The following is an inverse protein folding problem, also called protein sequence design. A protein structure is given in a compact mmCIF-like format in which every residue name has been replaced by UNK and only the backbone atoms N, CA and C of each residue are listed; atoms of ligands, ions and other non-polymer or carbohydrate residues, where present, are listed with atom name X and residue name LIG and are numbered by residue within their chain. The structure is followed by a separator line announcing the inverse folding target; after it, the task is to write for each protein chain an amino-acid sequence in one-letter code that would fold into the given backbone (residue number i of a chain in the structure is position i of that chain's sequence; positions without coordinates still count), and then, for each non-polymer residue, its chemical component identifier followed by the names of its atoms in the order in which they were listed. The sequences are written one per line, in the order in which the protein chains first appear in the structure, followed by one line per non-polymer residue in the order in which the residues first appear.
data_IF_647246190745
#
_entry.id   IF_647246190745
#
_cell.length_a   1.000
_cell.length_b   1.000
_cell.length_c   1.000
_cell.angle_alpha   90.00
_cell.angle_beta   90.00
_cell.angle_gamma   90.00
#
_symmetry.space_group_name_H-M   'P 1'
#
loop_
_entity.id
_entity.type
_entity.pdbx_description
1 polymer ?
#
# COMPACT_ATOMS: atom_id res chain seq x y z
N UNK A 1 -0.32 0.14 -3.75
CA UNK A 1 0.04 -0.89 -3.21
C UNK A 1 -0.60 -1.99 -3.79
N UNK A 2 0.65 -2.75 -4.34
CA UNK A 2 -0.39 -4.26 -5.00
C UNK A 2 0.13 -5.77 -4.47
N UNK A 3 -0.68 -6.47 -3.68
CA UNK A 3 -0.96 -7.19 -2.50
C UNK A 3 -1.14 -8.43 -3.19
N UNK A 4 0.20 -9.67 -3.43
CA UNK A 4 -0.13 -10.81 -4.03
C UNK A 4 0.34 -11.86 -2.81
N UNK A 5 -0.57 -12.17 -2.84
CA UNK A 5 -0.50 -13.63 -1.78
C UNK A 5 -0.64 -14.78 -2.57
N UNK A 6 0.25 -15.97 -2.09
CA UNK A 6 0.72 -17.33 -2.71
C UNK A 6 1.35 -17.45 -3.97
N UNK A 7 2.61 -17.37 -3.50
CA UNK A 7 3.70 -17.63 -4.73
C UNK A 7 4.34 -16.51 -5.58
N UNK A 8 3.20 -15.42 -5.50
CA UNK A 8 3.88 -14.52 -6.92
C UNK A 8 3.50 -12.84 -6.42
N UNK A 9 3.72 -12.29 -5.86
CA UNK A 9 4.26 -10.90 -6.46
C UNK A 9 3.42 -9.73 -5.20
N UNK A 10 3.99 -8.91 -4.60
CA UNK A 10 3.33 -7.98 -3.96
C UNK A 10 3.64 -6.78 -4.52
N UNK A 11 2.83 -5.41 -4.52
CA UNK A 11 3.68 -4.01 -5.48
C UNK A 11 3.07 -2.98 -3.96
N UNK A 12 4.27 -2.13 -3.63
CA UNK A 12 3.80 -1.10 -2.80
C UNK A 12 4.21 -0.07 -3.56
N UNK A 13 3.29 1.25 -3.28
CA UNK A 13 3.45 2.55 -3.95
C UNK A 13 3.49 3.19 -2.96
N UNK A 14 5.05 3.98 -3.10
CA UNK A 14 5.61 5.45 -1.56
C UNK A 14 4.90 6.33 -2.67
N UNK A 15 4.31 7.03 -1.95
CA UNK A 15 3.92 8.99 -2.67
C UNK A 15 4.92 9.72 -1.86
N UNK A 16 6.27 10.28 -2.62
CA UNK A 16 6.81 10.99 -1.42
C UNK A 16 6.59 12.64 -1.91
N UNK A 17 6.19 13.40 -0.82
CA UNK A 17 5.59 14.76 -1.11
C UNK A 17 6.19 16.05 0.00
N UNK A 18 6.53 16.92 -0.86
CA UNK A 18 6.22 18.19 0.37
C UNK A 18 4.70 18.86 0.11
N UNK A 19 3.67 18.79 0.39
CA UNK A 19 2.46 19.42 0.56
C UNK A 19 1.20 18.85 -0.14
N UNK A 20 0.42 18.03 0.06
CA UNK A 20 -0.51 16.72 0.20
C UNK A 20 -0.88 15.49 0.32
N UNK A 21 -1.81 15.16 -0.26
CA UNK A 21 -2.07 13.82 0.45
C UNK A 21 -1.26 12.96 0.20
N UNK A 22 -0.46 11.77 0.93
CA UNK A 22 0.09 11.08 0.81
C UNK A 22 -0.73 9.67 0.67
N UNK A 23 -0.58 8.60 0.03
CA UNK A 23 -0.65 7.44 0.05
C UNK A 23 0.61 6.36 0.16
N UNK A 24 1.12 6.02 1.15
CA UNK A 24 2.28 5.13 1.02
C UNK A 24 1.39 3.83 1.23
N UNK A 25 2.11 3.00 0.57
CA UNK A 25 1.71 1.90 0.36
C UNK A 25 2.19 0.23 1.56
N UNK A 26 2.87 0.98 2.70
CA UNK A 26 2.81 0.29 3.80
C UNK A 26 1.18 -0.50 4.21
N UNK A 27 0.11 -0.52 3.19
CA UNK A 27 -0.96 0.18 3.99
C UNK A 27 -2.14 -0.71 4.05
N UNK A 28 -1.32 -2.25 3.12
CA UNK A 28 -2.44 -3.16 3.47
C UNK A 28 -1.93 -3.75 4.67
N UNK A 29 -2.03 -3.21 5.55
CA UNK A 29 -1.55 -4.26 6.82
C UNK A 29 -2.26 -5.46 7.26
N UNK A 30 -1.93 -6.24 6.46
CA UNK A 30 -2.58 -7.90 7.13
C UNK A 30 -3.84 -8.36 6.16
N UNK A 31 -4.02 -8.92 5.30
CA UNK A 31 -4.36 -10.21 5.13
C UNK A 31 -4.54 -11.45 6.29
N UNK A 32 -5.20 -10.93 6.95
CA UNK A 32 -5.25 -12.46 8.17
C UNK A 32 -6.31 -13.36 7.24
N UNK A 33 -6.16 -14.72 6.88
CA UNK A 33 -7.01 -15.61 6.70
C UNK A 33 -6.94 -16.41 8.53
N UNK A 34 -8.04 -16.36 8.45
CA UNK A 34 -8.83 -16.69 9.63
C UNK A 34 -8.90 -18.27 9.07
N UNK A 35 -8.27 -19.17 9.30
CA UNK A 35 -8.37 -21.21 9.25
C UNK A 35 -9.70 -20.83 10.15
N UNK A 36 -10.87 -21.58 9.63
CA UNK A 36 -11.88 -22.42 10.59
C UNK A 36 -11.67 -22.35 11.73
N UNK A 37 -12.27 -21.46 12.83
CA UNK A 37 -12.87 -22.39 13.79
C UNK A 37 -13.53 -23.54 13.86
N UNK A 38 -12.75 -24.34 14.20
CA UNK A 38 -14.14 -25.84 14.19
C UNK A 38 -15.09 -25.46 14.89
N UNK A 39 -16.54 -25.15 14.43
CA UNK A 39 -17.81 -25.51 14.93
C UNK A 39 -17.81 -27.03 14.88
N UNK A 40 -18.44 -27.41 15.76
CA UNK A 40 -18.54 -29.09 15.87
C UNK A 40 -19.37 -29.57 14.75
N UNK A 41 -18.25 -30.27 13.79
CA UNK A 41 -18.59 -31.02 12.84
C UNK A 41 -19.82 -32.19 12.58
N UNK A 42 -20.72 -31.72 13.77
CA UNK A 42 -22.32 -32.55 13.41
C UNK A 42 -23.32 -32.45 12.97
N UNK A 43 -23.50 -30.79 12.06
CA UNK A 43 -24.93 -29.89 11.66
C UNK A 43 -24.39 -29.72 10.45
N UNK A 44 -23.59 -29.80 9.68
CA UNK A 44 -23.16 -29.47 8.39
C UNK A 44 -23.14 -30.27 7.21
N UNK A 45 -23.99 -30.54 5.97
CA UNK A 45 -23.73 -31.65 5.22
C UNK A 45 -22.73 -31.58 4.62
N UNK A 46 -21.94 -32.98 4.08
CA UNK A 46 -20.68 -32.91 3.31
C UNK A 46 -20.74 -31.75 2.13
N UNK A 47 -21.61 -31.32 1.67
CA UNK A 47 -21.65 -30.29 0.58
C UNK A 47 -21.18 -29.16 0.95
N UNK A 48 -21.35 -28.73 2.20
CA UNK A 48 -21.00 -27.47 2.94
C UNK A 48 -19.37 -27.33 3.17
N UNK A 49 -18.79 -28.02 2.75
CA UNK A 49 -16.79 -28.43 2.90
C UNK A 49 -16.45 -26.84 2.50
N UNK A 50 -16.59 -25.31 2.33
CA UNK A 50 -15.77 -24.22 2.52
C UNK A 50 -14.67 -24.66 0.83
N UNK A 51 -15.16 -23.98 -0.01
CA UNK A 51 -14.23 -23.69 -1.18
C UNK A 51 -13.98 -22.34 -1.07
N UNK A 52 -13.79 -22.02 0.41
CA UNK A 52 -14.16 -20.34 0.43
C UNK A 52 -12.92 -19.89 1.97
N UNK A 53 -12.39 -19.23 1.57
CA UNK A 53 -11.80 -18.36 3.17
C UNK A 53 -12.08 -17.16 3.33
N UNK A 54 -12.13 -17.11 4.50
CA UNK A 54 -12.84 -15.18 5.13
C UNK A 54 -10.84 -14.49 5.47
N UNK A 55 -10.92 -13.02 5.02
CA UNK A 55 -10.24 -12.22 4.42
C UNK A 55 -10.69 -11.28 5.58
N UNK A 56 -9.81 -10.55 6.38
CA UNK A 56 -9.95 -9.31 6.73
C UNK A 56 -8.92 -8.62 6.53
N UNK A 57 -9.35 -7.42 5.87
CA UNK A 57 -8.72 -6.61 4.49
C UNK A 57 -8.05 -5.10 5.51
N UNK A 58 -7.10 -4.83 5.65
CA UNK A 58 -6.89 -3.44 5.73
C UNK A 58 -5.76 -2.46 4.85
N UNK A 59 -6.63 -1.16 5.34
CA UNK A 59 -6.15 -0.33 4.12
C UNK A 59 -5.44 0.81 5.15
N UNK A 60 -3.89 1.15 4.98
CA UNK A 60 -3.77 2.36 6.05
C UNK A 60 -3.78 3.54 4.49
N UNK A 61 -3.67 4.77 4.61
CA UNK A 61 -4.19 5.80 4.26
C UNK A 61 -3.41 7.28 5.05
N UNK A 62 -2.50 7.94 4.31
CA UNK A 62 -1.56 8.68 4.73
C UNK A 62 -1.39 9.63 3.87
N UNK A 63 -1.51 11.12 4.85
CA UNK A 63 -2.08 12.47 4.13
C UNK A 63 -1.41 13.43 4.79
N UNK A 64 -0.94 14.84 4.65
CA UNK A 64 -0.54 15.51 4.98
C UNK A 64 -1.31 16.45 5.99
N UNK A 65 -1.03 16.58 7.14
CA UNK A 65 -1.99 17.44 7.97
C UNK A 65 -2.61 18.68 7.99
N UNK A 66 -1.67 19.59 6.84
CA UNK A 66 -2.19 21.16 6.56
C UNK A 66 -2.93 21.33 5.32
N UNK A 67 -2.83 20.25 4.89
CA UNK A 67 -3.87 20.01 3.14
C UNK A 67 -5.28 20.14 3.95
N UNK A 68 -5.54 21.84 3.84
CA UNK A 68 -7.33 21.63 4.01
C UNK A 68 -8.16 21.05 2.70
N UNK A 69 -7.35 20.85 1.87
CA UNK A 69 -8.23 20.46 0.08
C UNK A 69 -7.98 18.80 0.27
N UNK A 70 -7.42 18.21 1.13
CA UNK A 70 -7.45 16.63 0.76
C UNK A 70 -7.49 15.91 2.06
N UNK A 71 -8.80 15.93 2.18
CA UNK A 71 -9.53 14.91 3.08
C UNK A 71 -9.39 13.50 2.83
N UNK A 72 -9.08 12.67 3.92
CA UNK A 72 -8.44 11.59 4.37
C UNK A 72 -10.40 10.40 3.72
N UNK A 73 -10.24 9.59 2.95
CA UNK A 73 -11.66 8.82 2.60
C UNK A 73 -12.57 8.66 3.92
N UNK A 74 -14.03 8.66 4.02
CA UNK A 74 -14.98 9.19 5.40
C UNK A 74 -14.74 9.75 5.97
N UNK A 75 -13.74 10.75 5.88
CA UNK A 75 -13.70 12.15 6.37
C UNK A 75 -14.65 13.56 6.07
N UNK A 76 -15.25 14.51 6.57
CA UNK A 76 -15.77 15.42 5.85
C UNK A 76 -16.74 15.17 5.07
N UNK A 77 -16.58 15.63 3.90
CA UNK A 77 -17.68 15.00 2.70
C UNK A 77 -17.01 14.14 1.52
N UNK A 78 -15.56 13.32 2.22
CA UNK A 78 -15.64 12.16 1.31
C UNK A 78 -15.85 10.96 1.41
N UNK A 79 -16.37 10.16 0.32
CA UNK A 79 -16.95 8.69 0.54
C UNK A 79 -15.85 8.03 1.22
N UNK A 80 -16.15 7.00 1.91
CA UNK A 80 -15.06 5.86 2.28
C UNK A 80 -14.91 5.08 1.43
N UNK A 81 -13.48 4.60 1.94
CA UNK A 81 -12.83 4.00 0.35
C UNK A 81 -13.68 2.61 0.46
N UNK A 82 -13.54 1.97 -1.03
CA UNK A 82 -14.40 0.55 -1.42
C UNK A 82 -12.88 -0.26 -2.49
N UNK A 83 -12.89 -1.20 -2.10
CA UNK A 83 -12.39 -1.97 -2.45
C UNK A 83 -12.98 -2.69 -3.59
N UNK A 84 -12.17 -2.94 -4.25
CA UNK A 84 -12.69 -3.50 -5.27
C UNK A 84 -11.76 -4.96 -5.69
N UNK A 85 -12.37 -5.89 -6.19
CA UNK A 85 -12.23 -7.41 -5.86
C UNK A 85 -12.72 -8.50 -7.33
N UNK A 86 -11.84 -9.08 -7.98
CA UNK A 86 -11.92 -10.06 -9.15
C UNK A 86 -11.03 -10.84 -8.74
N UNK A 87 -12.12 -12.07 -9.67
CA UNK A 87 -10.63 -13.16 -10.38
C UNK A 87 -10.99 -13.57 -11.69
N UNK A 88 -10.72 -13.19 -12.75
CA UNK A 88 -10.67 -13.70 -14.28
C UNK A 88 -10.79 -15.54 -14.52
N UNK A 89 -10.06 -16.35 -13.38
CA UNK A 89 -10.35 -17.22 -13.74
C UNK A 89 -11.45 -18.16 -13.43
N UNK A 90 -12.23 -17.60 -11.92
CA UNK A 90 -13.17 -17.81 -11.71
C UNK A 90 -14.39 -16.88 -11.76
N UNK A 91 -14.18 -15.98 -12.69
CA UNK A 91 -15.45 -15.03 -12.96
C UNK A 91 -16.61 -14.03 -12.00
N UNK A 92 -15.37 -13.88 -11.24
CA UNK A 92 -16.00 -12.96 -10.19
C UNK A 92 -15.30 -11.58 -9.96
N UNK A 93 -16.29 -10.58 -10.04
CA UNK A 93 -16.09 -9.58 -9.59
C UNK A 93 -16.85 -8.83 -8.57
N UNK A 94 -16.44 -7.99 -7.30
CA UNK A 94 -16.87 -7.53 -5.95
C UNK A 94 -16.28 -6.41 -5.72
N UNK A 95 -17.63 -5.43 -5.20
CA UNK A 95 -16.93 -4.77 -4.18
C UNK A 95 -17.50 -4.90 -2.63
N UNK A 96 -16.52 -4.03 -1.81
CA UNK A 96 -16.81 -4.35 -0.66
C UNK A 96 -16.38 -2.89 -0.19
N UNK A 97 -17.03 -2.22 1.05
CA UNK A 97 -16.75 -0.72 1.59
C UNK A 97 -16.08 -1.06 2.54
N UNK A 98 -14.88 -0.40 2.97
CA UNK A 98 -14.38 -0.50 4.51
C UNK A 98 -14.60 0.69 5.25
N UNK A 99 -14.70 0.09 6.64
CA UNK A 99 -14.92 1.57 7.85
C UNK A 99 -13.75 1.64 8.40
N UNK A 100 -13.75 3.07 8.54
CA UNK A 100 -12.85 3.57 9.69
C UNK A 100 -12.81 2.77 10.52
N UNK A 101 -11.72 2.71 11.17
CA UNK A 101 -11.19 1.62 12.03
C UNK A 101 -10.10 2.69 13.30
N UNK A 102 -9.57 3.85 12.70
CA UNK A 102 -9.05 4.35 13.96
C UNK A 102 -8.17 5.64 12.62
N UNK A 103 -7.74 6.67 13.40
CA UNK A 103 -7.33 8.00 13.01
C UNK A 103 -8.09 9.14 12.66
N UNK A 104 -7.85 10.18 13.02
CA UNK A 104 -5.93 10.64 12.59
C UNK A 104 -5.01 10.43 13.85
N UNK A 105 -3.99 9.66 13.10
CA UNK A 105 -2.81 9.67 13.61
C UNK A 105 -1.81 10.09 13.30
N UNK A 106 -0.97 11.07 14.10
CA UNK A 106 -0.27 11.61 14.17
C UNK A 106 1.34 10.74 13.93
N UNK A 107 1.87 10.60 12.37
CA UNK A 107 2.95 9.58 12.62
C UNK A 107 4.26 10.69 11.69
N UNK A 108 3.93 12.29 11.97
CA UNK A 108 5.38 13.01 11.69
C UNK A 108 6.84 12.47 12.46
N UNK A 109 7.98 12.07 11.84
CA UNK A 109 8.93 12.17 12.20
C UNK A 109 9.75 13.43 12.82
N UNK A 110 9.88 13.70 14.64
CA UNK A 110 9.97 14.65 15.02
C UNK A 110 10.80 14.64 16.23
N UNK A 111 11.79 15.46 15.76
CA UNK A 111 12.96 15.61 17.38
C UNK A 111 12.55 15.87 18.37
N UNK A 112 12.37 15.05 19.41
CA UNK A 112 11.62 15.36 20.97
C UNK A 112 11.32 16.42 21.41
N UNK A 113 11.48 17.75 20.70
CA UNK A 113 11.61 19.02 21.46
C UNK A 113 10.77 19.75 20.56
N UNK A 114 9.80 19.27 19.24
CA UNK A 114 9.56 20.24 18.30
C UNK A 114 7.95 20.01 18.84
N UNK A 115 6.85 21.40 18.29
CA UNK A 115 5.56 21.04 18.70
C UNK A 115 4.92 20.21 17.23
N UNK A 116 4.05 19.21 17.99
CA UNK A 116 2.99 18.64 17.03
C UNK A 116 2.94 19.56 15.77
N UNK A 117 3.65 19.04 14.50
CA UNK A 117 3.86 19.47 13.12
C UNK A 117 2.22 19.95 12.59
N UNK A 118 1.49 18.98 12.83
CA UNK A 118 -0.30 19.13 12.46
C UNK A 118 -0.97 20.11 13.59
N UNK A 119 -0.76 20.57 14.17
CA UNK A 119 -1.05 21.66 14.94
C UNK A 119 0.04 23.08 14.63
N UNK A 120 0.47 23.06 13.90
CA UNK A 120 1.89 24.45 13.91
C UNK A 120 1.93 24.84 12.08
N UNK A 121 1.29 25.82 11.99
CA UNK A 121 0.82 26.18 10.54
C UNK A 121 2.82 26.41 9.93
N UNK A 122 2.95 25.89 8.83
CA UNK A 122 4.00 26.00 7.93
C UNK A 122 5.36 24.86 8.39
N UNK A 123 4.51 23.57 9.19
CA UNK A 123 5.57 22.42 9.37
C UNK A 123 4.58 21.09 8.57
N UNK A 124 4.89 20.81 7.56
CA UNK A 124 4.51 19.59 7.15
C UNK A 124 4.37 18.19 7.66
N UNK A 125 3.08 18.02 7.78
CA UNK A 125 3.13 16.90 9.12
C UNK A 125 2.42 16.11 8.76
N UNK A 126 2.32 14.43 9.23
CA UNK A 126 2.13 13.25 8.19
C UNK A 126 0.89 12.76 9.40
N UNK A 127 -0.64 12.38 8.96
CA UNK A 127 -1.73 11.59 9.21
C UNK A 127 -2.09 10.39 9.25
N UNK A 128 -2.26 8.91 9.76
CA UNK A 128 -2.56 7.80 8.92
C UNK A 128 -3.80 7.89 9.68
N UNK A 129 -4.88 7.09 8.29
CA UNK A 129 -6.12 6.47 8.79
C UNK A 129 -6.02 5.07 8.41
N UNK A 130 -6.52 4.22 9.33
CA UNK A 130 -6.74 3.11 9.35
C UNK A 130 -8.01 2.70 8.67
N UNK A 131 -8.41 2.09 7.62
CA UNK A 131 -9.18 1.52 7.28
C UNK A 131 -9.65 -0.42 7.20
N UNK A 132 -10.95 -0.39 7.76
CA UNK A 132 -11.11 -2.22 7.49
C UNK A 132 -12.39 -2.95 6.62
N UNK A 133 -12.21 -3.87 6.35
CA UNK A 133 -13.22 -4.48 5.91
C UNK A 133 -12.79 -6.21 5.62
N UNK A 134 -14.04 -6.94 5.96
CA UNK A 134 -13.91 -8.41 6.15
C UNK A 134 -14.59 -9.14 4.58
N UNK A 135 -13.82 -9.63 3.57
CA UNK A 135 -14.36 -10.26 2.55
C UNK A 135 -14.29 -11.93 2.59
N UNK A 136 -15.26 -12.41 2.06
CA UNK A 136 -14.98 -14.20 1.63
C UNK A 136 -14.84 -14.05 0.60
N UNK A 137 -13.74 -14.87 0.02
CA UNK A 137 -13.15 -15.26 -1.11
C UNK A 137 -13.17 -16.83 -1.51
N UNK A 138 -13.93 -17.35 -2.61
CA UNK A 138 -13.82 -18.75 -3.08
C UNK A 138 -12.31 -19.18 -3.44
N UNK A 139 -12.13 -20.15 -3.44
CA UNK A 139 -10.62 -20.86 -3.92
C UNK A 139 -10.37 -20.77 -5.70
N UNK A 140 -9.39 -19.55 -5.68
CA UNK A 140 -8.99 -18.78 -6.98
C UNK A 140 -7.56 -18.78 -7.00
N UNK A 141 -7.12 -19.17 -7.99
CA UNK A 141 -5.63 -19.37 -8.20
C UNK A 141 -5.31 -17.39 -8.69
N UNK A 142 -6.00 -16.12 -8.80
CA UNK A 142 -5.89 -15.37 -9.50
C UNK A 142 -6.51 -13.87 -8.91
N UNK A 143 -7.10 -13.77 -7.57
CA UNK A 143 -7.38 -12.56 -6.83
C UNK A 143 -7.08 -11.51 -7.14
N UNK A 144 -7.45 -10.34 -7.68
CA UNK A 144 -6.83 -9.27 -7.48
C UNK A 144 -7.58 -8.37 -6.82
N UNK A 145 -7.39 -7.56 -5.71
CA UNK A 145 -7.78 -6.72 -5.06
C UNK A 145 -7.36 -5.11 -4.96
N UNK A 146 -8.10 -3.94 -5.50
CA UNK A 146 -7.91 -2.94 -5.68
C UNK A 146 -8.68 -1.65 -5.38
N UNK A 147 -7.82 -0.99 -5.06
CA UNK A 147 -7.87 0.41 -4.36
C UNK A 147 -7.57 1.60 -5.47
N UNK A 148 -8.25 2.85 -5.28
CA UNK A 148 -7.73 3.48 -6.55
C UNK A 148 -8.72 4.80 -5.46
N UNK A 149 -7.68 6.09 -5.33
CA UNK A 149 -7.95 7.38 -4.66
C UNK A 149 -8.15 8.08 -6.30
N UNK A 150 -8.52 9.17 -6.75
CA UNK A 150 -8.24 10.46 -7.52
C UNK A 150 -8.38 11.72 -6.70
N UNK A 151 -7.50 12.42 -6.59
CA UNK A 151 -6.32 12.11 -7.77
C UNK A 151 -4.71 12.27 -6.59
N UNK A 152 -3.51 12.15 -7.59
CA UNK A 152 -2.13 12.03 -6.76
C UNK A 152 -2.29 13.59 -6.69
N UNK A 153 -1.25 13.87 -6.01
CA UNK A 153 -0.48 15.31 -5.78
C UNK A 153 0.03 15.98 -6.59
N UNK A 154 -0.50 17.12 -6.82
CA UNK A 154 0.10 18.18 -8.19
C UNK A 154 1.31 18.69 -7.84
N UNK A 155 1.75 18.57 -6.54
CA UNK A 155 3.58 18.61 -6.16
C UNK A 155 4.20 17.87 -6.87
N UNK A 156 3.61 16.85 -7.41
CA UNK A 156 4.71 15.62 -7.58
C UNK A 156 5.46 16.11 -9.09
N UNK A 157 6.93 16.37 -9.36
CA UNK A 157 7.43 16.38 -9.86
C UNK A 157 7.75 15.87 -11.05
N UNK A 158 7.77 14.53 -10.96
CA UNK A 158 9.03 13.55 -11.49
C UNK A 158 8.08 12.67 -12.47
N UNK A 159 6.53 12.83 -12.49
CA UNK A 159 5.90 12.57 -14.04
C UNK A 159 4.92 13.47 -13.99
N UNK A 160 4.02 12.93 -14.91
CA UNK A 160 3.22 13.82 -16.21
C UNK A 160 1.59 14.18 -15.30
N UNK A 161 1.10 15.35 -15.55
CA UNK A 161 0.10 15.82 -14.95
C UNK A 161 -0.68 14.98 -13.32
N UNK A 162 -0.11 14.81 -12.44
CA UNK A 162 -0.17 14.20 -11.45
C UNK A 162 -1.75 14.35 -10.95
N UNK A 163 -2.17 15.40 -10.76
CA UNK A 163 -3.95 15.51 -10.45
C UNK A 163 -4.76 14.94 -11.35
N UNK A 164 -4.16 14.48 -12.42
CA UNK A 164 -5.15 14.06 -13.49
C UNK A 164 -4.47 12.29 -13.30
N UNK A 165 -3.99 11.91 -12.35
CA UNK A 165 -4.03 10.67 -12.63
C UNK A 165 -4.30 10.06 -11.10
N UNK A 166 -5.08 8.54 -10.88
CA UNK A 166 -5.12 7.93 -9.53
C UNK A 166 -4.12 7.40 -8.87
N UNK A 167 -3.92 7.34 -7.69
CA UNK A 167 -3.53 6.67 -7.18
C UNK A 167 -3.73 5.37 -6.79
N UNK A 168 -3.28 4.66 -7.27
CA UNK A 168 -3.71 2.77 -6.99
C UNK A 168 -2.73 1.92 -6.71
N UNK A 169 -3.57 1.10 -5.97
CA UNK A 169 -2.75 -0.07 -5.07
C UNK A 169 -3.38 -1.44 -5.17
N UNK A 170 -2.72 -2.53 -5.74
CA UNK A 170 -3.01 -3.91 -6.07
C UNK A 170 -2.68 -4.79 -4.62
N UNK A 171 -3.28 -5.68 -4.39
CA UNK A 171 -3.34 -7.41 -3.92
C UNK A 171 -3.25 -8.20 -4.62
N UNK A 172 -2.53 -9.33 -5.05
CA UNK A 172 -3.25 -10.22 -5.56
C UNK A 172 -3.02 -11.08 -5.05
N UNK A 173 -3.81 -12.40 -4.81
CA UNK A 173 -3.88 -13.43 -3.60
C UNK A 173 -4.50 -14.66 -4.65
N UNK A 174 -3.64 -15.95 -4.50
CA UNK A 174 -4.22 -17.47 -4.80
C UNK A 174 -4.36 -18.12 -3.44
N UNK A 175 -5.44 -18.15 -3.59
CA UNK A 175 -5.67 -19.23 -2.27
C UNK A 175 -6.19 -20.66 -2.66
N UNK A 176 -6.04 -21.11 -3.63
CA UNK A 176 -6.50 -22.44 -4.52
C UNK A 176 -5.94 -23.58 -3.64
N UNK A 177 -4.95 -22.95 -2.84
CA UNK A 177 -4.47 -24.64 -2.29
C UNK A 177 -4.29 -24.70 -0.69
N UNK A 178 -3.86 -23.21 -0.28
CA UNK A 178 -3.73 -22.70 1.15
C UNK A 178 -4.13 -21.86 1.53
N UNK A 179 -4.29 -21.37 2.88
CA UNK A 179 -4.75 -19.47 3.45
C UNK A 179 -3.16 -19.33 3.39
N UNK A 180 -2.86 -18.20 3.59
CA UNK A 180 -1.91 -17.82 3.39
C UNK A 180 -2.10 -16.07 4.14
N UNK A 181 -1.15 -15.16 5.09
CA UNK A 181 -1.31 -13.89 4.98
C UNK A 181 -0.48 -13.12 4.34
N UNK A 182 -0.73 -11.62 4.30
CA UNK A 182 0.26 -11.12 3.37
C UNK A 182 1.03 -10.46 4.39
N UNK A 183 2.35 -10.30 3.79
CA UNK A 183 3.61 -9.37 4.89
C UNK A 183 2.92 -8.10 5.36
N UNK A 184 3.14 -8.00 6.56
CA UNK A 184 3.00 -6.36 7.41
C UNK A 184 4.68 -5.99 7.75
N UNK A 185 4.12 -4.76 8.03
CA UNK A 185 5.58 -3.33 7.42
C UNK A 185 5.70 -3.02 9.14
N UNK A 186 6.79 -3.18 9.39
CA UNK A 186 7.02 -2.49 10.74
C UNK A 186 7.43 -1.16 10.62
N UNK A 187 8.15 -0.67 9.22
CA UNK A 187 8.91 0.86 9.60
C UNK A 187 7.49 2.11 8.52
N UNK A 188 7.05 3.08 9.28
CA UNK A 188 6.75 3.77 8.57
C UNK A 188 7.16 4.35 7.26
N UNK A 189 6.91 4.94 6.26
CA UNK A 189 7.13 5.45 5.14
C UNK A 189 7.97 6.90 5.36
N UNK A 190 8.77 6.46 5.22
CA UNK A 190 10.08 7.92 5.00
C UNK A 190 9.72 8.93 3.89
N UNK A 191 9.11 10.59 4.71
CA UNK A 191 8.41 11.40 3.39
C UNK A 191 9.34 12.08 3.39
N UNK A 192 10.27 12.48 4.12
CA UNK A 192 11.27 13.26 3.36
C UNK A 192 12.94 12.79 3.86
N UNK A 193 13.33 13.04 2.56
CA UNK A 193 15.23 13.00 2.82
C UNK A 193 15.86 14.46 2.36
N UNK A 194 17.00 14.46 3.22
CA UNK A 194 18.13 16.39 2.42
C UNK A 194 18.32 15.61 1.49
N UNK A 195 18.58 16.67 0.54
CA UNK A 195 19.38 17.09 -0.43
C UNK A 195 20.65 17.19 -0.50
N UNK A 196 21.58 16.16 -1.46
CA UNK A 196 22.40 15.92 -1.08
C UNK A 196 23.58 14.93 0.06
N UNK A 197 23.02 14.31 1.16
CA UNK A 197 22.60 13.52 1.88
C UNK A 197 22.18 12.29 1.22
N UNK A 198 23.11 10.90 1.68
CA UNK A 198 22.64 9.91 1.45
C UNK A 198 21.39 8.93 2.72
N UNK A 199 20.58 8.67 1.81
CA UNK A 199 19.68 7.88 2.84
C UNK A 199 19.50 6.70 2.40
N UNK A 200 18.85 5.71 3.79
CA UNK A 200 18.69 4.39 3.17
C UNK A 200 17.14 4.55 3.89
N UNK A 201 16.22 3.66 2.88
CA UNK A 201 14.83 3.28 3.73
C UNK A 201 14.90 1.56 3.60
N UNK A 202 13.94 1.11 4.08
CA UNK A 202 13.55 -0.20 4.65
C UNK A 202 11.81 -0.33 5.00
N UNK A 203 11.47 -0.84 4.43
CA UNK A 203 9.55 -0.73 4.87
C UNK A 203 9.95 -1.94 5.78
N UNK A 204 10.98 -2.44 6.08
CA UNK A 204 10.69 -3.61 7.26
C UNK A 204 9.47 -4.74 7.70
N UNK A 205 9.73 -5.60 6.43
CA UNK A 205 8.32 -6.50 5.61
C UNK A 205 8.81 -7.95 6.61
N UNK A 206 7.46 -8.30 7.12
CA UNK A 206 8.00 -9.07 7.80
C UNK A 206 6.69 -10.41 7.43
N UNK A 207 6.83 -11.34 6.94
CA UNK A 207 5.68 -12.57 6.78
C UNK A 207 5.70 -13.22 8.16
N UNK A 208 4.16 -13.47 8.58
CA UNK A 208 4.16 -14.22 9.88
C UNK A 208 4.25 -15.86 9.14
N UNK A 209 3.64 -16.43 8.00
CA UNK A 209 3.62 -18.05 7.84
C UNK A 209 5.13 -17.84 7.37
N UNK A 210 6.02 -17.07 7.48
CA UNK A 210 7.89 -17.74 6.87
C UNK A 210 8.15 -17.63 5.72
N UNK A 211 7.11 -17.38 4.82
CA UNK A 211 7.30 -17.08 3.41
C UNK A 211 8.76 -16.43 3.28
N UNK A 212 9.46 -16.84 2.26
CA UNK A 212 10.69 -16.05 1.88
C UNK A 212 9.94 -14.52 0.70
N UNK A 213 10.74 -13.65 0.82
CA UNK A 213 10.29 -11.94 0.19
C UNK A 213 11.43 -11.40 -0.69
N UNK A 214 11.00 -11.67 -2.01
CA UNK A 214 11.53 -10.75 -2.64
C UNK A 214 10.90 -9.41 -3.32
N UNK A 215 11.86 -8.44 -3.08
CA UNK A 215 11.67 -7.22 -3.73
C UNK A 215 11.71 -6.44 -5.17
N UNK A 216 10.75 -5.48 -5.72
CA UNK A 216 10.87 -4.69 -7.00
C UNK A 216 10.45 -3.19 -6.77
N UNK A 217 11.16 -2.33 -7.83
CA UNK A 217 10.60 -1.23 -7.80
C UNK A 217 10.11 -1.50 -9.40
N UNK A 218 8.67 -0.77 -8.95
CA UNK A 218 7.53 -0.98 -10.19
C UNK A 218 7.34 0.30 -10.79
N UNK A 219 6.57 0.05 -12.04
CA UNK A 219 5.57 2.13 -12.26
C UNK A 219 4.56 1.94 -11.48
N UNK A 220 4.54 2.75 -10.49
CA UNK A 220 3.27 2.98 -9.75
C UNK A 220 1.91 3.13 -10.49
N UNK A 221 1.20 2.73 -10.20
CA UNK A 221 -0.65 2.17 -10.60
C UNK A 221 -1.67 3.59 -10.56
N UNK A 222 -1.66 4.00 -11.65
CA UNK A 222 -2.98 5.01 -11.82
C UNK A 222 -4.49 4.48 -12.68
N UNK A 223 -4.25 3.14 -12.42
CA UNK A 223 -5.95 2.58 -12.89
C UNK A 223 -5.62 2.20 -14.46
N UNK A 224 -4.54 2.84 -14.83
CA UNK A 224 -4.38 3.16 -16.48
C UNK A 224 -3.45 2.37 -17.09
N UNK A 225 -2.46 1.24 -16.52
CA UNK A 225 -1.11 0.87 -16.78
C UNK A 225 -0.22 1.39 -16.13
N UNK A 226 -0.35 2.70 -15.17
CA UNK A 226 0.73 3.08 -14.97
C UNK A 226 1.17 4.70 -15.39
N UNK A 227 2.00 5.10 -14.13
CA UNK A 227 2.36 6.72 -14.41
C UNK A 227 3.17 6.87 -15.56
N UNK A 228 2.98 7.88 -16.06
CA UNK A 228 3.87 8.42 -17.03
C UNK A 228 5.00 9.28 -16.62
N UNK A 229 6.05 9.36 -16.50
CA UNK A 229 7.65 9.45 -15.81
C UNK A 229 7.86 10.71 -16.90
N UNK A 230 8.11 11.80 -16.06
CA UNK A 230 9.05 13.11 -16.72
C UNK A 230 10.64 13.16 -17.08
N UNK A 231 11.01 13.36 -18.51
CA UNK A 231 12.31 12.97 -18.65
C UNK A 231 13.08 11.57 -18.26
N UNK A 232 14.02 11.62 -17.60
CA UNK A 232 15.09 10.37 -17.15
C UNK A 232 14.58 9.69 -15.36
N UNK A 233 13.04 10.23 -15.34
CA UNK A 233 12.56 9.27 -14.13
C UNK A 233 12.51 8.04 -14.67
N UNK A 234 12.12 7.05 -13.73
CA UNK A 234 11.53 5.63 -13.86
C UNK A 234 11.19 5.15 -12.63
N UNK A 235 10.20 4.12 -12.94
CA UNK A 235 10.42 3.40 -11.70
C UNK A 235 12.17 2.98 -11.10
N UNK A 236 13.40 2.64 -11.51
CA UNK A 236 14.31 2.11 -11.10
C UNK A 236 15.01 3.70 -10.72
N UNK A 237 14.56 4.54 -11.24
CA UNK A 237 15.49 6.05 -11.31
C UNK A 237 14.57 6.97 -10.63
N UNK A 238 13.76 7.03 -9.65
CA UNK A 238 12.21 7.45 -8.99
C UNK A 238 12.77 9.04 -8.94
N UNK A 239 14.44 9.30 -8.63
CA UNK A 239 14.32 10.52 -7.92
C UNK A 239 15.83 10.86 -8.62
N UNK A 240 15.93 12.37 -8.88
CA UNK A 240 17.18 13.08 -9.58
C UNK A 240 18.51 12.60 -8.80
N UNK A 241 19.55 12.26 -8.91
CA UNK A 241 20.76 11.58 -8.29
C UNK A 241 21.14 9.99 -8.50
N UNK A 242 21.42 9.24 -7.21
CA UNK A 242 21.64 7.72 -7.36
C UNK A 242 20.45 7.41 -6.43
N UNK A 243 20.03 6.34 -7.32
CA UNK A 243 19.18 4.79 -6.46
C UNK A 243 19.74 4.02 -6.55
N UNK A 244 19.98 3.10 -5.12
CA UNK A 244 20.29 1.65 -5.08
C UNK A 244 19.33 0.94 -4.80
N UNK A 245 18.80 -0.22 -5.40
CA UNK A 245 17.84 -0.98 -4.44
C UNK A 245 18.26 -2.23 -4.44
N UNK A 246 18.05 -2.84 -3.44
CA UNK A 246 18.44 -4.27 -3.08
C UNK A 246 17.06 -5.09 -2.99
N UNK A 247 16.93 -6.33 -4.11
CA UNK A 247 15.73 -7.02 -4.25
C UNK A 247 15.47 -8.11 -3.21
N UNK A 248 16.74 -8.10 -2.31
CA UNK A 248 16.67 -9.43 -1.24
C UNK A 248 15.94 -8.60 -0.32
N UNK A 249 16.88 -7.51 0.28
CA UNK A 249 16.10 -6.99 1.88
C UNK A 249 15.14 -6.27 1.34
N UNK A 250 15.11 -5.35 0.80
CA UNK A 250 14.26 -4.67 -0.05
C UNK A 250 14.77 -2.93 0.78
N UNK A 251 15.82 -2.84 0.56
CA UNK A 251 16.53 -1.71 1.35
C UNK A 251 17.05 -0.60 -0.17
N UNK A 252 16.08 0.49 0.03
CA UNK A 252 16.51 1.45 -1.14
C UNK A 252 17.18 2.42 -0.53
N UNK A 253 18.77 2.97 -0.73
CA UNK A 253 19.29 3.52 -0.61
C UNK A 253 19.49 5.13 -1.84
N UNK A 254 18.75 6.08 -1.38
CA UNK A 254 18.90 7.42 -2.15
C UNK A 254 20.11 8.37 -1.79
N UNK A 255 19.82 9.30 -2.59
CA UNK A 255 21.06 10.69 -2.88
C UNK A 255 20.39 11.36 -3.58
N UNK A 256 19.48 12.39 -3.41
CA UNK A 256 18.90 13.06 -4.18
C UNK A 256 20.20 14.34 -4.37
N UNK A 257 19.47 15.17 -5.89
CA UNK A 257 21.14 16.10 -6.16
C UNK A 257 20.02 17.65 -6.26
N UNK A 258 18.80 17.56 -6.07
CA UNK A 258 17.90 18.65 -6.04
C UNK A 258 16.55 18.24 -5.37
N UNK A 259 15.86 19.77 -4.74
CA UNK A 259 14.79 19.08 -4.32
C UNK A 259 13.41 18.87 -5.48
N UNK A 260 12.70 17.90 -4.92
CA UNK A 260 11.54 17.29 -5.56
C UNK A 260 10.32 16.67 -4.69
N UNK A 261 9.45 16.06 -5.66
CA UNK A 261 8.68 15.27 -5.04
C UNK A 261 8.57 13.98 -6.26
N UNK A 262 8.45 12.95 -5.43
CA UNK A 262 8.81 12.18 -6.40
C UNK A 262 7.58 10.79 -5.86
N UNK A 263 7.16 9.75 -6.89
CA UNK A 263 6.58 8.99 -6.51
C UNK A 263 7.65 7.51 -6.53
N UNK A 264 7.49 6.62 -5.57
CA UNK A 264 7.55 5.05 -5.44
C UNK A 264 6.63 3.78 -5.55
N UNK A 265 6.85 3.34 -6.64
CA UNK A 265 6.17 2.16 -6.09
C UNK A 265 7.12 0.79 -5.90
N UNK A 266 7.03 0.28 -4.00
CA UNK A 266 7.62 -1.60 -4.44
C UNK A 266 6.74 -2.54 -4.45
N UNK A 267 7.25 -3.66 -5.00
CA UNK A 267 6.80 -4.58 -5.35
C UNK A 267 7.06 -5.97 -3.83
N UNK A 268 6.22 -6.30 -3.30
CA UNK A 268 7.28 -7.45 -2.32
C UNK A 268 6.56 -8.66 -2.98
N UNK A 269 6.80 -9.84 -3.61
CA UNK A 269 7.00 -10.76 -3.41
C UNK A 269 6.67 -12.23 -2.61
N UNK A 270 6.11 -12.69 -2.06
CA UNK A 270 6.32 -13.93 -1.21
C UNK A 270 6.36 -15.47 -1.96
N UNK A 271 7.15 -15.80 -1.48
CA UNK A 271 7.75 -17.23 -1.62
C UNK A 271 7.46 -18.76 -0.84
N UNK A 272 6.72 -19.61 -0.78
CA UNK A 272 6.39 -20.48 -0.35
C UNK A 272 7.64 -21.55 -0.22
N UNK A 273 7.93 -22.08 0.54
CA UNK A 273 8.88 -23.15 0.53
C UNK A 273 10.14 -23.17 -0.51
N UNK A 274 10.64 -21.99 -0.80
CA UNK A 274 11.38 -21.59 -1.20
C UNK A 274 11.99 -21.66 -2.57
#
# INVERSE_FOLDING_TARGET
MELKINSKEQVLSFNYCGEGSFITSNDMDRLTCFKDYKQSLSDLSPSALLNSDEYKITLRFYRDCESSNANAPGIGSQPLPVLQYSSVNCGYNFTSVFSLLNGPNNITPNCGSVIDPCNQAGIVGIEEYIYETTITLDHCSDWSLTYCKSARNAAITTIQSPSSQDLCIEARINNAGYCNNSPSFSEYPAPYICVGQPYCYNNGAIDIDGDSLVYSLEVPDNGNGGVNYIGTFSAANPISGTTNFDPLTGDLCMNTTQAQVSVIAMKITEYRNG
#
